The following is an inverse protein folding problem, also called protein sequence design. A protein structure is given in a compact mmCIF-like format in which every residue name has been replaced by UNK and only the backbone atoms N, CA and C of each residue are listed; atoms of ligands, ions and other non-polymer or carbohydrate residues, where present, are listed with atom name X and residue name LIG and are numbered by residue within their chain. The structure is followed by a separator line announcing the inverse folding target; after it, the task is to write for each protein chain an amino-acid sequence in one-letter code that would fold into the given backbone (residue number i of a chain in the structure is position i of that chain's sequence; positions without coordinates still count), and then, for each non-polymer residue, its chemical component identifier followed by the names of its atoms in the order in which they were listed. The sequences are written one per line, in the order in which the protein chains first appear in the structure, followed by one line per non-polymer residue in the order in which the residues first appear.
data_IF_611169026603
#
_entry.id   IF_611169026603
#
_cell.length_a   1.000
_cell.length_b   1.000
_cell.length_c   1.000
_cell.angle_alpha   90.00
_cell.angle_beta   90.00
_cell.angle_gamma   90.00
#
_symmetry.space_group_name_H-M   'P 1'
#
loop_
_entity.id
_entity.type
_entity.pdbx_description
1 polymer ?
#
# COMPACT_ATOMS: atom_id res chain seq x y z
N UNK A 1 11.65 1.10 -7.36
CA UNK A 1 12.16 2.16 -6.46
C UNK A 1 13.63 1.52 -5.95
N UNK A 2 13.19 0.43 -5.04
CA UNK A 2 14.74 -0.22 -4.61
C UNK A 2 15.98 -0.19 -5.55
N UNK A 3 15.89 -0.88 -6.61
CA UNK A 3 16.64 -1.27 -7.52
C UNK A 3 17.18 -0.02 -8.13
N UNK A 4 16.87 1.17 -8.24
CA UNK A 4 16.99 2.20 -9.00
C UNK A 4 18.41 3.12 -8.22
N UNK A 5 17.70 2.87 -6.77
CA UNK A 5 18.44 3.40 -5.60
C UNK A 5 19.78 2.26 -5.05
N UNK A 6 19.84 0.72 -5.57
CA UNK A 6 20.48 0.28 -4.92
C UNK A 6 20.23 -0.18 -3.40
N UNK A 7 19.28 -0.42 -3.12
CA UNK A 7 18.95 -0.83 -2.16
C UNK A 7 18.46 -2.38 -2.04
N UNK A 8 19.04 -3.13 -0.56
CA UNK A 8 18.50 -4.65 -0.40
C UNK A 8 16.67 -4.57 -1.23
N UNK A 9 16.59 -5.61 -1.66
CA UNK A 9 15.32 -6.08 -1.98
C UNK A 9 14.55 -5.93 -0.74
N UNK A 10 13.33 -4.85 -0.81
CA UNK A 10 11.96 -5.11 0.20
C UNK A 10 11.16 -6.04 -0.01
N UNK A 11 10.69 -6.56 -0.74
CA UNK A 11 9.98 -7.51 -1.32
C UNK A 11 10.10 -8.32 -2.43
N UNK A 12 9.78 -9.98 -2.01
CA UNK A 12 10.19 -11.29 -2.71
C UNK A 12 8.91 -11.94 -3.88
N UNK A 13 9.02 -12.07 -4.71
CA UNK A 13 7.72 -12.40 -5.38
C UNK A 13 6.93 -13.40 -4.92
N UNK A 14 7.33 -14.33 -4.02
CA UNK A 14 6.30 -14.87 -3.25
C UNK A 14 5.33 -13.79 -2.28
N UNK A 15 6.30 -12.94 -1.59
CA UNK A 15 5.43 -12.49 -0.61
C UNK A 15 3.99 -11.81 -2.14
N UNK A 16 4.72 -11.25 -2.85
CA UNK A 16 3.85 -10.13 -3.68
C UNK A 16 2.48 -11.15 -4.26
N UNK A 17 3.00 -12.42 -4.41
CA UNK A 17 2.02 -13.26 -5.05
C UNK A 17 0.79 -13.29 -4.17
N UNK A 18 1.18 -13.48 -2.90
CA UNK A 18 0.40 -13.93 -1.49
C UNK A 18 -0.66 -12.66 -1.66
N UNK A 19 -0.05 -11.40 -1.41
CA UNK A 19 -1.09 -10.18 -1.13
C UNK A 19 -1.54 -9.84 -2.49
N UNK A 20 -1.06 -10.43 -3.70
CA UNK A 20 -2.65 -10.28 -4.76
C UNK A 20 -3.66 -11.31 -4.74
N UNK A 21 -2.98 -12.79 -4.43
CA UNK A 21 -4.36 -13.18 -4.39
C UNK A 21 -4.90 -13.58 -3.79
N UNK A 22 -4.26 -13.53 -2.28
CA UNK A 22 -5.18 -13.68 -0.82
C UNK A 22 -5.46 -12.40 -0.37
N UNK A 23 -4.39 -11.31 -0.12
CA UNK A 23 -4.65 -10.46 0.96
C UNK A 23 -5.65 -9.01 0.35
N UNK A 24 -5.31 -9.18 -0.86
CA UNK A 24 -6.28 -8.06 -2.11
C UNK A 24 -7.85 -8.89 -2.74
N UNK A 25 -7.37 -10.15 -2.69
CA UNK A 25 -8.70 -10.77 -3.38
C UNK A 25 -9.99 -10.95 -2.61
N UNK A 26 -9.68 -10.82 -1.11
CA UNK A 26 -10.85 -10.61 -0.29
C UNK A 26 -11.42 -9.29 -0.24
N UNK A 27 -10.91 -8.20 -0.10
CA UNK A 27 -11.27 -6.68 -0.24
C UNK A 27 -12.32 -6.63 -1.56
N UNK A 28 -11.22 -7.07 -2.69
CA UNK A 28 -11.46 -6.89 -3.94
C UNK A 28 -13.09 -7.67 -4.40
N UNK A 29 -12.98 -8.51 -3.81
CA UNK A 29 -14.53 -9.52 -4.12
C UNK A 29 -15.52 -8.87 -2.65
N UNK A 30 -15.13 -8.22 -1.80
CA UNK A 30 -16.00 -7.55 -0.75
C UNK A 30 -16.73 -6.34 -1.40
N UNK A 31 -15.81 -5.69 -2.36
CA UNK A 31 -16.09 -4.23 -3.20
C UNK A 31 -17.31 -4.66 -4.16
N UNK A 32 -17.58 -5.59 -4.36
CA UNK A 32 -18.44 -5.91 -5.26
C UNK A 32 -20.21 -6.13 -4.75
N UNK A 33 -20.18 -5.94 -3.09
CA UNK A 33 -21.48 -6.08 -2.48
C UNK A 33 -21.48 -4.53 -1.96
N UNK A 34 -20.76 -3.75 -2.44
CA UNK A 34 -21.18 -2.31 -2.07
C UNK A 34 -22.55 -1.70 -2.81
N UNK A 35 -23.20 -0.80 -2.27
CA UNK A 35 -24.50 -0.39 -2.20
C UNK A 35 -24.15 0.90 -3.03
N UNK A 36 -24.91 1.28 -3.99
CA UNK A 36 -25.51 1.84 -4.82
C UNK A 36 -24.73 3.35 -4.56
N UNK A 37 -23.99 3.98 -5.27
CA UNK A 37 -24.02 5.64 -5.11
C UNK A 37 -25.21 6.21 -5.08
N UNK A 38 -25.26 7.31 -3.94
CA UNK A 38 -26.70 8.09 -3.66
C UNK A 38 -27.12 8.42 -5.15
N UNK A 39 -26.21 9.20 -5.70
CA UNK A 39 -26.93 9.80 -6.60
C UNK A 39 -26.59 9.15 -8.63
N UNK A 40 -26.87 7.45 -8.22
CA UNK A 40 -26.65 6.93 -9.11
C UNK A 40 -27.80 7.29 -10.51
N UNK A 41 -29.09 7.14 -9.98
CA UNK A 41 -30.19 8.03 -10.92
C UNK A 41 -30.01 9.00 -11.36
N UNK A 42 -29.56 9.88 -10.83
CA UNK A 42 -29.80 11.44 -11.24
C UNK A 42 -28.25 11.62 -12.66
N UNK A 43 -27.30 10.65 -12.24
CA UNK A 43 -26.40 10.65 -13.73
C UNK A 43 -26.89 10.15 -14.99
N UNK A 44 -26.49 10.45 -15.93
CA UNK A 44 -27.04 9.87 -17.28
C UNK A 44 -26.49 8.59 -17.56
N UNK A 45 -26.84 7.89 -18.44
CA UNK A 45 -26.13 6.26 -18.75
C UNK A 45 -24.75 6.73 -19.30
N UNK A 46 -24.08 5.84 -18.69
CA UNK A 46 -22.34 5.77 -19.45
C UNK A 46 -22.11 5.53 -20.69
N UNK A 47 -21.11 6.44 -21.19
CA UNK A 47 -21.36 5.99 -22.94
C UNK A 47 -20.64 4.64 -23.12
N UNK A 48 -20.61 4.30 -24.29
CA UNK A 48 -19.71 3.17 -24.86
C UNK A 48 -18.18 3.29 -25.37
N UNK A 49 -18.04 4.48 -25.22
CA UNK A 49 -16.99 4.65 -25.80
C UNK A 49 -16.06 5.69 -24.76
N UNK A 50 -16.75 5.58 -23.17
CA UNK A 50 -15.99 6.13 -22.33
C UNK A 50 -14.75 5.56 -21.37
N UNK A 51 -13.47 5.32 -21.57
CA UNK A 51 -12.49 4.66 -21.04
C UNK A 51 -12.88 4.57 -19.56
N UNK A 52 -12.40 3.34 -18.86
CA UNK A 52 -12.24 2.93 -18.09
C UNK A 52 -12.00 4.06 -16.59
N UNK A 53 -9.98 4.32 -16.80
CA UNK A 53 -9.90 5.05 -16.43
C UNK A 53 -9.84 6.50 -17.54
N UNK A 54 -10.21 7.23 -16.62
CA UNK A 54 -9.88 8.69 -16.86
C UNK A 54 -8.62 9.59 -16.66
N UNK A 55 -8.30 10.64 -17.21
CA UNK A 55 -7.08 11.38 -16.63
C UNK A 55 -6.48 11.66 -15.62
N UNK A 56 -7.81 12.29 -14.84
CA UNK A 56 -7.96 12.60 -13.20
C UNK A 56 -7.39 11.26 -12.47
N UNK A 57 -8.25 10.07 -12.66
CA UNK A 57 -8.19 9.11 -12.28
C UNK A 57 -7.20 8.31 -12.46
N UNK A 58 -6.36 8.31 -13.29
CA UNK A 58 -5.16 7.97 -13.63
C UNK A 58 -3.82 8.48 -12.67
N UNK A 59 -4.14 10.11 -12.62
CA UNK A 59 -2.80 10.74 -11.62
C UNK A 59 -3.43 10.46 -10.98
N UNK A 60 -5.00 10.01 -9.84
CA UNK A 60 -4.76 9.95 -8.53
C UNK A 60 -4.45 8.12 -8.30
N UNK A 61 -4.05 7.42 -9.26
CA UNK A 61 -3.89 6.26 -8.95
C UNK A 61 -2.00 6.16 -9.06
N UNK A 62 -1.63 6.81 -10.11
CA UNK A 62 -0.39 7.48 -10.10
C UNK A 62 0.73 7.54 -8.83
N UNK A 63 -0.05 8.62 -8.28
CA UNK A 63 0.11 9.27 -6.72
C UNK A 63 0.06 8.73 -6.01
N UNK A 64 -1.14 7.73 -5.93
CA UNK A 64 -1.37 6.48 -4.61
C UNK A 64 0.06 5.46 -4.49
N UNK A 65 -0.42 4.81 -6.11
CA UNK A 65 1.05 3.53 -5.98
C UNK A 65 2.19 4.20 -6.22
N UNK A 66 2.32 5.69 -6.05
CA UNK A 66 3.96 6.32 -6.16
C UNK A 66 4.35 6.18 -4.69
N UNK A 67 2.99 6.90 -3.70
CA UNK A 67 3.29 7.09 -2.06
C UNK A 67 3.57 5.13 -1.75
N UNK A 68 2.36 4.13 -2.19
CA UNK A 68 3.18 2.76 -1.45
C UNK A 68 4.38 2.50 -2.04
N UNK A 69 4.93 2.86 -3.08
CA UNK A 69 6.03 2.20 -3.46
C UNK A 69 7.07 2.86 -2.57
N UNK A 70 7.21 4.45 -2.28
CA UNK A 70 8.21 5.06 -1.27
C UNK A 70 8.05 4.48 -0.41
N UNK A 71 6.34 4.26 0.55
CA UNK A 71 6.09 3.84 1.72
C UNK A 71 6.57 2.22 1.91
N UNK A 72 7.25 1.32 0.96
CA UNK A 72 6.94 0.29 1.41
C UNK A 72 9.02 0.10 1.26
N UNK A 73 9.71 0.82 0.64
CA UNK A 73 10.45 0.90 0.58
C UNK A 73 11.39 1.72 1.97
N UNK A 74 10.53 3.10 2.12
CA UNK A 74 10.67 3.96 3.34
C UNK A 74 11.05 2.85 4.30
N UNK A 75 10.38 2.19 4.78
CA UNK A 75 10.06 1.71 6.12
C UNK A 75 11.23 -0.25 6.39
N UNK A 76 11.26 -0.36 5.13
CA UNK A 76 12.64 -1.02 4.70
C UNK A 76 14.09 -0.57 5.25
N UNK A 77 13.86 0.52 4.45
CA UNK A 77 14.94 1.32 4.38
C UNK A 77 15.28 2.13 6.26
N UNK A 78 14.07 2.65 7.05
CA UNK A 78 13.84 2.81 8.62
C UNK A 78 14.44 2.02 9.32
N UNK A 79 14.63 0.85 8.78
CA UNK A 79 14.79 -0.32 9.86
C UNK A 79 16.43 -0.39 10.21
N UNK A 80 17.18 -0.21 8.32
CA UNK A 80 18.31 -0.35 8.44
C UNK A 80 19.28 1.08 9.03
N UNK A 81 18.93 2.43 8.85
CA UNK A 81 18.86 3.69 9.10
C UNK A 81 18.67 4.09 10.39
N UNK A 82 17.93 4.28 10.45
CA UNK A 82 17.03 4.83 11.84
C UNK A 82 16.49 3.73 12.96
N UNK A 83 16.46 2.73 12.76
CA UNK A 83 15.33 1.72 14.21
C UNK A 83 16.49 1.96 15.31
N UNK A 84 16.51 1.99 16.51
CA UNK A 84 17.63 2.01 17.47
C UNK A 84 18.14 0.63 17.68
N UNK A 85 17.22 -0.12 17.92
CA UNK A 85 17.47 -1.54 17.70
C UNK A 85 18.48 -2.47 16.16
N UNK A 86 18.51 -1.77 15.34
CA UNK A 86 18.93 -2.10 14.18
C UNK A 86 20.22 -1.60 13.81
N UNK A 87 20.84 -2.04 13.18
CA UNK A 87 22.41 -1.90 12.55
C UNK A 87 23.01 -0.51 12.71
N UNK A 88 21.93 0.80 12.41
CA UNK A 88 21.99 1.86 12.10
C UNK A 88 23.29 2.83 11.11
N UNK A 89 22.72 2.12 9.75
CA UNK A 89 23.82 2.61 8.47
C UNK A 89 23.75 3.40 8.14
N UNK A 90 24.67 3.78 7.45
CA UNK A 90 24.56 5.15 6.66
C UNK A 90 24.15 4.99 4.98
N UNK A 91 23.31 5.42 4.69
CA UNK A 91 22.86 5.79 3.51
C UNK A 91 24.06 5.22 2.68
N UNK A 92 24.79 5.51 2.22
CA UNK A 92 26.25 5.12 1.76
C UNK A 92 26.34 3.45 1.39
N UNK A 93 26.16 3.23 2.47
CA UNK A 93 26.96 1.78 3.36
C UNK A 93 25.48 0.83 2.74
N UNK A 94 23.95 1.06 2.72
CA UNK A 94 23.01 0.66 2.22
C UNK A 94 23.23 0.49 0.94
N UNK A 95 23.58 1.40 -0.18
CA UNK A 95 23.26 1.78 -1.74
C UNK A 95 23.95 0.93 -1.92
N UNK A 96 25.34 0.94 -1.36
CA UNK A 96 26.48 -0.02 -2.08
C UNK A 96 26.70 -1.42 -1.03
N UNK A 97 25.85 -2.32 -0.68
CA UNK A 97 25.57 -3.50 -0.12
C UNK A 97 26.34 -4.32 -0.50
N UNK A 98 26.46 -4.88 -2.06
CA UNK A 98 27.31 -5.43 -2.95
C UNK A 98 28.75 -5.48 -2.24
N UNK A 99 29.24 -4.49 -1.89
CA UNK A 99 30.62 -4.31 -1.83
C UNK A 99 31.13 -4.54 -0.07
N UNK A 100 29.97 -4.86 0.33
CA UNK A 100 30.13 -5.65 2.24
C UNK A 100 30.82 -6.85 1.78
N UNK A 101 30.58 -7.74 0.86
CA UNK A 101 31.08 -8.94 0.58
C UNK A 101 32.42 -8.94 0.67
N UNK A 102 32.73 -7.51 -0.64
CA UNK A 102 34.65 -7.29 -0.96
C UNK A 102 35.20 -7.08 0.63
N UNK A 103 34.90 -7.01 1.69
CA UNK A 103 35.50 -6.54 2.59
C UNK A 103 36.03 -5.37 2.50
N UNK A 104 35.43 -3.78 1.88
CA UNK A 104 36.14 -3.09 1.86
C UNK A 104 36.35 -2.00 3.44
N UNK A 105 37.31 -1.31 3.42
CA UNK A 105 37.44 -0.29 4.93
C UNK A 105 36.33 -0.13 4.71
N UNK A 106 35.17 0.79 4.13
CA UNK A 106 34.01 1.35 4.50
C UNK A 106 32.63 0.85 5.46
N UNK A 107 32.66 -0.90 5.39
CA UNK A 107 32.33 -1.30 5.82
C UNK A 107 32.84 -2.32 7.45
N UNK A 108 33.99 -1.76 8.13
CA UNK A 108 34.81 -2.56 9.00
C UNK A 108 33.70 -1.92 10.10
N UNK A 109 33.00 -3.70 10.98
CA UNK A 109 32.42 -3.73 12.18
C UNK A 109 30.97 -3.66 11.39
N UNK A 110 31.15 -4.01 10.33
CA UNK A 110 29.47 -4.75 10.16
C UNK A 110 28.99 -6.29 9.71
N UNK A 111 28.73 -6.63 10.20
CA UNK A 111 28.10 -8.12 9.94
C UNK A 111 27.58 -7.99 8.94
N UNK A 112 27.52 -8.41 7.05
CA UNK A 112 27.65 -8.76 5.85
C UNK A 112 25.85 -9.62 5.85
N UNK A 113 25.72 -10.46 6.87
CA UNK A 113 24.20 -11.35 7.37
C UNK A 113 23.05 -10.33 7.39
N UNK A 114 23.19 -9.18 7.80
CA UNK A 114 22.18 -7.92 7.99
C UNK A 114 21.65 -7.61 6.91
N UNK A 115 22.23 -7.38 5.35
CA UNK A 115 21.74 -7.04 4.31
C UNK A 115 20.59 -8.63 3.74
N UNK A 116 20.47 -9.67 4.11
CA UNK A 116 19.94 -10.74 4.07
C UNK A 116 18.93 -11.41 5.30
N UNK A 117 18.63 -9.79 6.42
CA UNK A 117 17.78 -10.32 7.23
C UNK A 117 16.41 -9.89 7.36
N UNK A 118 15.29 -10.75 7.66
CA UNK A 118 14.48 -11.01 6.88
C UNK A 118 13.02 -10.08 7.15
N UNK A 119 13.58 -8.95 8.65
CA UNK A 119 13.18 -7.86 9.20
C UNK A 119 12.99 -7.12 8.19
N UNK A 120 13.49 -6.11 7.76
CA UNK A 120 13.05 -5.40 6.54
C UNK A 120 12.30 -5.69 5.65
N UNK A 121 11.93 -6.74 5.30
CA UNK A 121 11.15 -7.23 4.27
C UNK A 121 9.67 -7.79 4.63
N UNK A 122 9.94 -7.74 5.82
CA UNK A 122 8.54 -7.92 6.80
C UNK A 122 7.85 -6.31 6.75
N UNK A 123 8.76 -5.41 7.08
CA UNK A 123 8.43 -4.17 7.58
C UNK A 123 7.62 -3.88 6.27
N UNK A 124 8.26 -3.85 5.09
CA UNK A 124 7.96 -3.72 3.66
C UNK A 124 6.51 -4.24 3.50
N UNK A 125 6.13 -5.73 3.77
CA UNK A 125 4.95 -6.24 3.31
C UNK A 125 3.73 -6.13 3.93
N UNK A 126 4.07 -5.52 5.53
CA UNK A 126 3.19 -4.77 6.52
C UNK A 126 2.76 -3.56 6.10
N UNK A 127 3.68 -2.80 5.73
CA UNK A 127 3.52 -1.70 4.82
C UNK A 127 2.20 -1.57 3.85
N UNK A 128 2.44 -2.66 2.72
CA UNK A 128 1.89 -2.87 2.02
C UNK A 128 0.14 -3.36 1.99
N UNK A 129 0.45 -4.29 2.53
CA UNK A 129 -1.03 -5.00 3.39
C UNK A 129 -1.56 -3.87 3.74
N UNK A 130 -1.30 -3.41 5.28
CA UNK A 130 -1.87 -2.29 6.08
C UNK A 130 -2.60 -0.97 4.86
N UNK A 131 -1.69 -0.67 4.03
CA UNK A 131 -1.72 0.44 2.55
C UNK A 131 -2.95 -0.27 1.80
N UNK A 132 -3.13 -1.65 1.19
CA UNK A 132 -3.83 -2.00 0.86
C UNK A 132 -5.23 -2.22 1.15
N UNK A 133 -5.37 -2.67 2.75
CA UNK A 133 -6.47 -2.97 3.34
C UNK A 133 -7.13 -0.95 3.24
N UNK A 134 -6.03 0.12 3.89
CA UNK A 134 -6.62 1.39 3.88
C UNK A 134 -7.05 2.08 2.05
N UNK A 135 -6.51 1.06 1.19
CA UNK A 135 -7.14 1.76 0.28
C UNK A 135 -8.54 1.15 -0.51
N UNK A 136 -8.84 -0.18 0.21
CA UNK A 136 -9.97 -0.55 -0.22
C UNK A 136 -11.13 0.62 0.37
N UNK A 137 -10.88 0.40 1.74
CA UNK A 137 -11.19 1.62 1.92
C UNK A 137 -11.79 3.35 1.20
N UNK A 138 -10.69 3.40 1.06
CA UNK A 138 -11.02 4.38 -0.20
C UNK A 138 -11.37 4.30 -1.56
N UNK A 139 -11.58 2.75 -1.68
CA UNK A 139 -12.30 2.35 -3.10
C UNK A 139 -13.55 1.89 -2.68
N UNK A 140 -14.47 2.23 -1.73
CA UNK A 140 -15.80 2.42 -1.38
C UNK A 140 -16.73 3.00 -2.12
N UNK A 141 -15.82 4.18 -2.62
CA UNK A 141 -16.54 5.27 -3.20
C UNK A 141 -15.62 6.08 -3.96
N UNK A 142 -15.75 6.53 -5.25
CA UNK A 142 -14.97 6.80 -6.35
C UNK A 142 -14.76 8.42 -6.05
N UNK A 143 -15.65 9.13 -5.84
CA UNK A 143 -15.80 10.38 -5.55
C UNK A 143 -16.66 10.99 -4.10
N UNK A 144 -17.15 9.98 -3.47
CA UNK A 144 -17.55 10.51 -2.20
C UNK A 144 -16.54 10.11 -0.90
N UNK A 145 -16.30 11.19 -0.07
CA UNK A 145 -15.41 11.22 0.98
C UNK A 145 -15.97 10.17 1.80
N UNK A 146 -14.84 9.77 2.61
CA UNK A 146 -14.80 8.42 3.83
C UNK A 146 -15.93 9.24 5.13
N UNK A 147 -15.74 10.24 5.13
CA UNK A 147 -16.63 10.77 6.36
C UNK A 147 -18.09 11.04 5.89
N UNK A 148 -18.90 10.97 4.62
CA UNK A 148 -20.21 10.99 3.95
C UNK A 148 -20.34 9.10 3.63
N UNK A 149 -19.54 8.65 3.40
CA UNK A 149 -19.87 7.26 3.53
C UNK A 149 -19.07 6.52 4.16
N UNK A 150 -19.29 6.24 5.51
CA UNK A 150 -18.36 5.40 6.28
C UNK A 150 -18.22 3.76 5.99
N UNK A 151 -16.91 3.47 6.40
CA UNK A 151 -16.33 2.26 6.01
C UNK A 151 -17.44 0.85 6.60
N UNK A 152 -18.55 1.11 7.89
CA UNK A 152 -19.14 -0.10 7.82
C UNK A 152 -20.55 0.46 7.07
N UNK A 153 -20.75 1.01 6.26
CA UNK A 153 -21.21 1.05 5.18
C UNK A 153 -21.68 -0.78 4.52
N UNK A 154 -20.40 -1.32 4.05
CA UNK A 154 -20.18 -2.08 3.94
C UNK A 154 -19.78 -3.26 4.71
N UNK A 155 -20.52 -4.00 5.30
CA UNK A 155 -20.21 -4.66 6.75
C UNK A 155 -19.14 -6.05 6.16
N UNK A 156 -19.17 -6.59 4.67
CA UNK A 156 -18.76 -7.52 3.88
C UNK A 156 -17.08 -7.18 3.72
N UNK A 157 -17.20 -5.82 3.66
CA UNK A 157 -15.37 -5.41 2.92
C UNK A 157 -14.77 -5.21 4.73
N UNK A 158 -15.40 -4.69 5.35
CA UNK A 158 -14.91 -4.48 6.94
C UNK A 158 -14.30 -5.92 7.21
N UNK A 159 -15.62 -7.29 7.01
CA UNK A 159 -14.84 -8.49 7.78
C UNK A 159 -13.84 -9.27 6.64
N UNK A 160 -13.91 -8.81 5.13
CA UNK A 160 -12.91 -8.89 4.31
C UNK A 160 -11.48 -8.46 4.94
N UNK A 161 -11.17 -7.30 5.33
CA UNK A 161 -10.64 -6.60 5.99
C UNK A 161 -9.64 -7.06 7.08
N UNK A 162 -10.75 -7.61 7.89
CA UNK A 162 -10.34 -8.14 9.51
C UNK A 162 -9.75 -9.53 9.36
N UNK A 163 -10.23 -10.28 8.25
CA UNK A 163 -9.79 -11.77 7.68
C UNK A 163 -8.37 -11.27 6.71
N UNK A 164 -8.25 -10.21 6.38
CA UNK A 164 -6.81 -10.21 5.60
C UNK A 164 -5.37 -9.91 6.44
N UNK A 165 -5.88 -8.82 7.64
CA UNK A 165 -5.44 -8.76 8.68
C UNK A 165 -4.84 -9.69 9.20
N UNK A 166 -5.79 -10.59 9.70
CA UNK A 166 -5.51 -12.17 10.01
C UNK A 166 -5.00 -13.07 10.03
N UNK A 167 -5.04 -12.93 8.35
CA UNK A 167 -4.19 -13.32 7.84
C UNK A 167 -2.74 -13.31 7.80
N UNK A 168 -2.05 -11.85 7.36
CA UNK A 168 -1.51 -11.25 7.51
C UNK A 168 -0.91 -12.03 8.87
N UNK A 169 -1.44 -11.71 9.83
CA UNK A 169 -0.59 -12.24 11.35
C UNK A 169 -0.49 -13.51 11.31
N UNK A 170 -1.49 -14.56 10.77
CA UNK A 170 -0.80 -16.20 11.11
C UNK A 170 0.34 -16.12 9.86
N UNK A 171 0.77 -15.76 8.84
CA UNK A 171 1.60 -16.13 7.87
C UNK A 171 3.20 -15.62 8.83
N UNK A 172 3.29 -14.23 9.85
CA UNK A 172 4.24 -14.10 10.54
C UNK A 172 4.66 -14.64 11.83
N UNK A 173 3.17 -15.20 12.22
CA UNK A 173 3.46 -15.90 13.75
C UNK A 173 3.68 -18.04 13.77
N UNK A 174 3.30 -18.04 12.67
CA UNK A 174 3.13 -19.45 11.75
C UNK A 174 4.66 -19.64 11.54
N UNK A 175 5.70 -20.57 12.15
CA UNK A 175 6.72 -20.64 11.79
C UNK A 175 7.28 -21.05 10.58
N UNK A 176 6.12 -22.23 10.07
CA UNK A 176 6.45 -22.61 8.85
C UNK A 176 5.97 -21.56 7.75
N UNK A 177 4.97 -20.77 7.83
CA UNK A 177 4.59 -20.11 6.97
C UNK A 177 5.83 -18.55 6.81
N UNK A 178 6.28 -18.04 7.92
CA UNK A 178 7.49 -17.32 7.97
C UNK A 178 8.40 -17.57 7.42
N UNK A 179 8.93 -18.81 7.66
CA UNK A 179 10.03 -19.23 6.57
C UNK A 179 9.82 -19.32 5.26
N UNK A 180 8.65 -20.05 4.71
CA UNK A 180 8.23 -19.73 3.19
C UNK A 180 8.21 -18.66 2.69
N UNK A 181 8.07 -17.53 3.56
CA UNK A 181 7.60 -15.90 2.84
C UNK A 181 8.71 -15.30 3.23
N UNK A 182 10.04 -16.08 3.97
CA UNK A 182 11.03 -15.39 4.92
C UNK A 182 10.79 -13.79 5.69
N UNK A 183 9.95 -14.25 6.64
CA UNK A 183 9.08 -13.30 7.39
C UNK A 183 10.09 -13.36 9.07
N UNK A 184 9.81 -12.44 9.71
CA UNK A 184 9.89 -12.76 11.05
C UNK A 184 8.89 -11.63 12.16
N UNK A 185 8.27 -12.22 12.93
CA UNK A 185 7.16 -11.54 13.58
C UNK A 185 7.82 -10.28 14.57
N UNK A 186 6.43 -8.98 13.74
CA UNK A 186 7.27 -7.64 14.00
C UNK A 186 6.98 -7.15 15.90
N UNK A 187 7.78 -6.80 16.47
CA UNK A 187 7.42 -5.86 18.04
C UNK A 187 6.23 -4.70 18.17
N UNK A 188 6.28 -4.33 18.88
CA UNK A 188 4.92 -3.41 18.71
C UNK A 188 5.31 -1.72 18.73
N UNK A 189 6.21 -1.62 18.77
CA UNK A 189 7.19 -0.40 18.05
C UNK A 189 7.28 -0.46 16.86
N UNK A 190 7.39 -1.71 16.09
CA UNK A 190 7.98 -1.53 14.72
C UNK A 190 6.21 -2.07 14.11
N UNK A 191 5.26 -2.08 14.39
CA UNK A 191 3.96 -1.94 14.16
C UNK A 191 3.35 -0.50 14.19
N UNK A 192 3.79 0.26 15.42
CA UNK A 192 3.54 1.65 15.30
C UNK A 192 4.11 2.93 14.31
N UNK A 193 5.42 2.58 13.96
CA UNK A 193 5.73 2.52 12.45
C UNK A 193 4.98 2.11 11.15
N UNK A 194 4.68 1.05 10.82
CA UNK A 194 4.09 0.74 9.92
C UNK A 194 3.02 1.37 9.81
N UNK A 195 2.03 1.42 10.98
CA UNK A 195 1.25 1.98 10.99
C UNK A 195 1.00 4.07 10.89
N UNK A 196 2.44 4.22 10.93
CA UNK A 196 2.27 5.49 10.73
C UNK A 196 2.78 5.94 8.74
N UNK A 197 3.66 4.16 8.70
CA UNK A 197 3.30 4.99 6.82
C UNK A 197 2.67 4.23 6.22
N UNK A 198 1.25 3.84 6.69
CA UNK A 198 0.31 3.41 5.64
C UNK A 198 -1.13 4.70 6.23
N UNK A 199 -1.10 5.03 7.55
CA UNK A 199 -2.16 6.08 7.70
C UNK A 199 -2.14 7.10 6.55
N UNK A 200 -1.14 8.29 6.22
CA UNK A 200 -1.10 8.62 5.04
C UNK A 200 -1.89 8.31 3.45
N UNK A 201 -2.09 7.49 3.05
CA UNK A 201 -2.58 7.19 1.95
C UNK A 201 -3.81 7.50 2.01
N UNK A 202 -4.52 7.40 3.46
CA UNK A 202 -6.17 7.90 3.59
C UNK A 202 -6.35 9.43 3.16
N UNK A 203 -5.46 10.81 4.14
CA UNK A 203 -5.20 11.66 3.30
C UNK A 203 -4.95 11.65 2.04
N UNK A 204 -4.12 11.19 1.96
CA UNK A 204 -3.85 11.55 0.41
C UNK A 204 -5.21 11.44 -0.89
N UNK A 205 -5.44 10.31 -0.59
CA UNK A 205 -6.79 9.69 -1.37
C UNK A 205 -8.20 11.11 -0.93
N UNK A 206 -8.21 10.99 0.46
CA UNK A 206 -9.20 12.14 0.76
C UNK A 206 -8.87 13.70 -0.06
N UNK A 207 -7.65 13.60 0.01
CA UNK A 207 -7.31 14.84 -0.57
C UNK A 207 -7.75 14.96 -1.94
N UNK A 208 -7.42 13.99 -3.02
CA UNK A 208 -7.31 13.97 -4.11
C UNK A 208 -9.06 14.16 -4.39
N UNK A 209 -9.61 13.23 -3.68
CA UNK A 209 -11.22 13.35 -3.90
C UNK A 209 -11.97 14.63 -3.86
N UNK A 210 -11.42 15.63 -2.65
CA UNK A 210 -11.48 16.66 -2.66
C UNK A 210 -11.56 17.97 -3.48
N UNK A 211 -10.32 17.58 -4.06
CA UNK A 211 -10.06 18.07 -5.39
C UNK A 211 -10.70 17.74 -6.41
N UNK A 212 -11.17 16.50 -6.74
CA UNK A 212 -12.24 15.89 -7.62
C UNK A 212 -13.03 16.81 -7.67
N UNK A 213 -14.21 16.38 -6.86
CA UNK A 213 -15.55 17.19 -6.58
C UNK A 213 -15.35 19.02 -6.51
N UNK A 214 -14.32 19.81 -6.80
CA UNK A 214 -13.88 21.26 -6.85
C UNK A 214 -13.77 21.31 -8.26
N UNK A 215 -12.66 20.83 -8.72
CA UNK A 215 -12.43 21.08 -10.04
C UNK A 215 -12.72 19.91 -11.40
N UNK A 216 -13.27 18.95 -11.44
CA UNK A 216 -13.11 18.20 -12.15
C UNK A 216 -14.45 17.72 -12.64
N UNK A 217 -15.44 17.75 -11.34
CA UNK A 217 -17.32 17.76 -12.11
C UNK A 217 -17.23 19.01 -12.34
N UNK A 218 -17.17 19.47 -13.51
CA UNK A 218 -17.58 20.50 -14.86
C UNK A 218 -19.19 20.04 -14.90
N UNK A 219 -20.41 20.94 -14.50
CA UNK A 219 -21.18 20.86 -14.41
C UNK A 219 -21.48 20.03 -15.88
N UNK A 220 -22.40 19.08 -15.80
CA UNK A 220 -22.83 18.76 -16.63
C UNK A 220 -23.51 19.46 -17.55
N UNK A 221 -23.21 20.78 -18.48
CA UNK A 221 -24.05 20.86 -19.72
C UNK A 221 -24.44 20.11 -20.63
N UNK A 222 -26.05 19.71 -20.49
CA UNK A 222 -26.83 19.14 -20.90
C UNK A 222 -26.60 19.96 -22.55
N UNK A 223 -25.78 18.90 -23.57
CA UNK A 223 -26.16 18.68 -24.75
C UNK A 223 -26.65 17.79 -25.21
N UNK A 224 -27.82 18.93 -25.37
CA UNK A 224 -29.36 18.41 -26.14
C UNK A 224 -28.73 17.17 -27.00
N UNK A 225 -29.68 15.69 -26.55
CA UNK A 225 -29.67 14.65 -27.75
C UNK A 225 -30.00 15.13 -29.41
N UNK A 226 -31.03 16.00 -29.28
CA UNK A 226 -31.56 16.34 -30.30
C UNK A 226 -31.12 17.34 -30.67
N UNK A 227 -30.08 17.81 -31.38
CA UNK A 227 -29.42 18.73 -32.32
C UNK A 227 -27.90 17.67 -33.09
#
# INVERSE_FOLDING_TARGET
LTAALGLPEALIPVQLLWVNLVTDGFPATALGFNPPDLDIMTRPPRSTSDPLISGWLFFRYLTIGGYVGCATVGSAAWWFIAYDKGPQLNYYQLTHQSQCLAQESRFKGVDCSIFVHPKPMTMALSVLVLVEMLNAMNSLSENQSLMVMPPWVNLWLVAAMILSIGLHLIILEVDFLANVFQLTPLSLEEWWVVTKFSLPVVFIDEILKLIARKFTDVPLTVSDPYK
#
